data_IF_044342807407
#
_entry.id   IF_044342807407
#
_cell.length_a   1.000
_cell.length_b   1.000
_cell.length_c   1.000
_cell.angle_alpha   90.00
_cell.angle_beta   90.00
_cell.angle_gamma   90.00
#
_symmetry.space_group_name_H-M   'P 1'
#
loop_
_entity.id
_entity.type
_entity.pdbx_description
1 polymer ?
#
# COMPACT_ATOMS: atom_id res chain seq x y z
N UNK A 1 1.65 16.61 14.71
CA UNK A 1 2.87 16.27 14.28
C UNK A 1 2.98 15.08 13.20
N UNK A 2 2.99 15.16 12.35
CA UNK A 2 3.75 14.12 10.88
C UNK A 2 4.55 12.79 11.40
N UNK A 3 3.89 11.96 11.86
CA UNK A 3 4.94 10.88 12.06
C UNK A 3 5.53 10.41 10.78
N UNK A 4 6.94 11.18 10.67
CA UNK A 4 7.73 10.51 9.76
C UNK A 4 7.78 9.38 10.07
N UNK A 5 7.19 8.34 9.01
CA UNK A 5 7.35 6.92 9.53
C UNK A 5 9.04 6.96 8.50
N UNK A 6 9.40 6.18 9.14
CA UNK A 6 10.86 6.02 8.26
C UNK A 6 10.46 4.81 6.99
N UNK A 7 10.46 5.29 6.00
CA UNK A 7 10.36 3.92 5.31
C UNK A 7 11.27 3.23 4.97
N UNK A 8 10.79 2.10 5.50
CA UNK A 8 11.59 0.86 5.41
C UNK A 8 12.99 1.01 4.17
N UNK A 9 13.63 0.49 4.22
CA UNK A 9 15.17 0.65 3.27
C UNK A 9 14.95 -0.91 2.42
N UNK A 10 14.65 -1.33 2.33
CA UNK A 10 14.01 -2.43 1.51
C UNK A 10 12.97 -1.47 0.17
N UNK A 11 12.01 -0.44 0.61
CA UNK A 11 11.22 -0.14 -0.52
C UNK A 11 11.93 0.94 -1.07
N UNK A 12 12.56 1.57 -0.46
CA UNK A 12 13.69 2.59 -1.14
C UNK A 12 14.56 2.29 -1.68
N UNK A 13 15.46 0.88 -1.97
CA UNK A 13 16.40 0.29 -2.73
C UNK A 13 15.33 -0.36 -3.77
N UNK A 14 14.43 -0.40 -3.54
CA UNK A 14 13.51 -0.89 -5.53
C UNK A 14 13.45 0.61 -6.40
N UNK A 15 13.85 1.93 -6.02
CA UNK A 15 13.68 2.63 -6.76
C UNK A 15 14.68 2.74 -7.74
N UNK A 16 14.59 3.55 -8.72
CA UNK A 16 15.63 2.67 -9.98
C UNK A 16 15.52 1.32 -10.16
N UNK A 17 14.82 0.43 -9.85
CA UNK A 17 14.61 -1.12 -10.06
C UNK A 17 13.50 -1.17 -11.40
N UNK A 18 13.21 -2.34 -12.24
CA UNK A 18 12.32 -2.55 -13.03
C UNK A 18 12.01 -3.95 -12.25
N UNK A 19 10.63 -3.72 -12.11
CA UNK A 19 9.74 -4.72 -11.55
C UNK A 19 8.63 -5.22 -12.46
N UNK A 20 8.14 -6.60 -12.00
CA UNK A 20 6.82 -6.78 -12.31
C UNK A 20 5.49 -6.84 -11.37
N UNK A 21 4.39 -5.65 -12.36
CA UNK A 21 3.59 -5.68 -11.67
C UNK A 21 2.51 -5.90 -12.94
N UNK A 22 0.96 -6.37 -11.68
CA UNK A 22 -0.15 -6.87 -12.73
C UNK A 22 -1.63 -6.64 -11.78
N UNK A 23 -2.69 -6.81 -12.02
CA UNK A 23 -3.97 -6.37 -11.28
C UNK A 23 -4.40 -5.17 -11.61
N UNK A 24 -5.23 -4.27 -10.49
CA UNK A 24 -5.66 -3.30 -10.49
C UNK A 24 -5.18 -2.16 -9.86
N UNK A 25 -3.50 -2.14 -10.65
CA UNK A 25 -2.57 -1.45 -10.10
C UNK A 25 -2.75 0.20 -9.83
N UNK A 26 -3.94 0.86 -11.00
CA UNK A 26 -4.43 2.20 -10.86
C UNK A 26 -6.07 2.50 -10.29
N UNK A 27 -6.01 3.21 -10.07
CA UNK A 27 -7.84 3.67 -9.50
C UNK A 27 -8.48 3.10 -11.23
N UNK A 28 -8.23 2.70 -12.44
CA UNK A 28 -8.91 2.58 -13.11
C UNK A 28 -9.36 1.02 -13.21
N UNK A 29 -10.77 0.93 -13.31
CA UNK A 29 -11.47 -0.34 -13.04
C UNK A 29 -10.87 -2.09 -13.83
N UNK A 30 -9.99 -1.37 -14.72
CA UNK A 30 -8.92 -2.59 -15.55
C UNK A 30 -8.39 -2.94 -15.25
N UNK A 31 -8.48 -4.54 -14.61
CA UNK A 31 -7.04 -5.41 -14.48
C UNK A 31 -5.75 -5.32 -15.62
N UNK A 32 -4.56 -5.22 -15.12
CA UNK A 32 -4.09 -5.12 -16.05
C UNK A 32 -2.77 -6.72 -16.42
N UNK A 33 -2.32 -6.90 -17.42
CA UNK A 33 -1.90 -8.13 -17.19
C UNK A 33 -0.13 -7.66 -16.35
N UNK A 34 0.32 -8.82 -15.94
CA UNK A 34 2.01 -8.73 -15.68
C UNK A 34 2.53 -8.06 -16.74
N UNK A 35 2.95 -6.83 -16.47
CA UNK A 35 4.16 -5.90 -17.05
C UNK A 35 4.54 -5.54 -16.18
N UNK A 36 6.54 -5.21 -16.99
CA UNK A 36 7.48 -4.24 -16.08
C UNK A 36 7.23 -3.01 -16.14
N UNK A 37 7.22 -2.63 -14.92
CA UNK A 37 7.43 -1.23 -14.76
C UNK A 37 8.46 -0.67 -14.28
N UNK A 38 8.96 0.53 -14.67
CA UNK A 38 9.93 1.40 -13.57
C UNK A 38 9.81 1.76 -12.70
N UNK A 39 10.39 1.45 -11.24
CA UNK A 39 10.05 2.59 -10.13
C UNK A 39 10.96 3.59 -9.94
N UNK A 40 10.14 4.60 -10.24
CA UNK A 40 11.02 6.48 -10.07
C UNK A 40 11.05 6.73 -8.69
N UNK A 41 9.83 6.56 -7.95
CA UNK A 41 9.59 7.38 -6.30
C UNK A 41 8.70 6.05 -5.72
N UNK A 42 8.79 6.43 -3.94
CA UNK A 42 7.70 6.10 -3.11
C UNK A 42 6.99 6.91 -2.47
N UNK A 43 6.13 6.65 -1.92
CA UNK A 43 5.84 7.31 -1.22
C UNK A 43 4.87 6.28 -0.30
N UNK A 44 4.61 6.63 1.24
CA UNK A 44 4.25 6.28 2.48
C UNK A 44 2.71 6.51 2.72
N UNK A 45 1.93 5.43 2.96
CA UNK A 45 0.71 5.90 3.09
C UNK A 45 -0.46 4.93 4.04
N UNK A 46 -1.43 5.09 4.03
CA UNK A 46 -2.20 4.39 5.23
C UNK A 46 -3.67 4.40 4.48
N UNK A 47 -3.98 2.73 4.43
CA UNK A 47 -5.32 2.53 4.35
C UNK A 47 -5.76 2.33 5.74
N UNK A 48 -7.42 2.29 5.41
CA UNK A 48 -8.35 2.14 6.90
C UNK A 48 -8.58 0.81 6.48
N UNK A 49 -8.45 -0.07 7.49
CA UNK A 49 -9.16 -1.42 7.25
C UNK A 49 -10.13 -1.68 8.61
N UNK A 50 -11.01 -1.92 8.02
CA UNK A 50 -12.32 -2.45 8.59
C UNK A 50 -12.76 -3.39 8.92
N UNK A 51 -12.95 -4.05 10.34
CA UNK A 51 -13.61 -5.15 10.71
C UNK A 51 -15.28 -5.34 10.16
N UNK A 52 -15.76 -5.90 9.39
CA UNK A 52 -17.24 -5.47 9.31
C UNK A 52 -18.36 -6.47 10.54
N UNK A 53 -17.77 -7.43 11.07
CA UNK A 53 -18.32 -8.24 11.74
C UNK A 53 -18.43 -7.64 13.41
N UNK A 54 -16.97 -7.12 13.57
CA UNK A 54 -16.62 -6.17 14.93
C UNK A 54 -17.59 -5.36 15.37
N UNK A 55 -17.42 -4.33 13.74
CA UNK A 55 -18.11 -2.98 13.21
C UNK A 55 -19.97 -3.36 14.17
N UNK A 56 -20.21 -4.37 13.09
CA UNK A 56 -21.72 -4.36 13.80
C UNK A 56 -21.64 -5.05 15.13
N UNK A 57 -20.93 -5.64 15.91
CA UNK A 57 -21.28 -5.92 16.95
C UNK A 57 -21.16 -5.06 18.32
N UNK A 58 -19.86 -4.21 18.07
CA UNK A 58 -18.94 -3.22 18.90
C UNK A 58 -19.53 -1.69 19.02
N UNK A 59 -19.84 -1.34 17.10
CA UNK A 59 -19.72 -0.21 17.17
C UNK A 59 -18.55 0.63 16.59
N UNK A 60 -17.40 -0.12 17.03
CA UNK A 60 -15.84 0.30 16.81
C UNK A 60 -14.93 -0.93 16.10
N UNK A 61 -14.43 -0.97 14.87
CA UNK A 61 -13.69 -1.66 14.44
C UNK A 61 -13.03 -1.28 12.98
N UNK A 62 -12.13 0.02 13.18
CA UNK A 62 -11.45 0.44 11.96
C UNK A 62 -9.71 0.44 12.72
N UNK A 63 -8.92 -0.06 12.04
CA UNK A 63 -7.08 0.49 12.17
C UNK A 63 -7.03 1.17 11.16
N UNK A 64 -5.86 1.43 11.45
CA UNK A 64 -5.18 2.36 9.74
C UNK A 64 -3.66 1.27 10.07
N UNK A 65 -3.77 0.72 8.57
CA UNK A 65 -2.86 -0.11 8.03
C UNK A 65 -1.94 0.47 7.44
N UNK A 66 -0.09 0.70 7.26
CA UNK A 66 0.48 1.56 6.41
C UNK A 66 0.50 0.80 5.02
N UNK A 67 0.43 1.30 3.81
CA UNK A 67 1.00 1.04 2.73
C UNK A 67 2.13 1.87 2.15
N UNK A 68 2.23 1.28 1.07
CA UNK A 68 3.56 1.56 0.00
C UNK A 68 2.72 1.71 -1.44
N UNK A 69 3.25 3.20 -1.68
CA UNK A 69 2.71 3.52 -3.40
C UNK A 69 4.18 3.51 -3.97
N UNK A 70 4.26 3.35 -5.09
CA UNK A 70 5.33 3.54 -6.43
C UNK A 70 4.72 4.25 -7.48
N UNK A 71 5.46 4.95 -7.61
CA UNK A 71 5.64 5.85 -8.83
C UNK A 71 6.18 5.14 -10.28
N UNK A 72 5.18 4.69 -11.09
CA UNK A 72 5.51 3.25 -11.96
C UNK A 72 5.89 4.48 -13.56
N UNK A 73 6.00 3.79 -14.15
CA UNK A 73 6.31 3.54 -15.77
C UNK A 73 6.67 2.39 -16.69
N UNK A 74 5.47 1.85 -17.78
CA UNK A 74 6.63 1.31 -18.66
C UNK A 74 6.96 1.22 -19.88
N UNK A 75 7.03 0.64 -20.92
CA UNK A 75 7.56 1.11 -22.13
C UNK A 75 6.48 1.88 -23.00
N UNK A 76 4.95 1.25 -22.27
CA UNK A 76 4.14 1.16 -23.39
C UNK A 76 3.74 3.09 -23.14
N UNK A 77 3.94 3.11 -21.98
CA UNK A 77 3.14 4.88 -21.44
C UNK A 77 4.37 5.28 -20.89
N UNK A 78 4.47 6.79 -21.53
CA UNK A 78 5.65 7.88 -21.37
C UNK A 78 5.54 8.70 -19.90
N UNK A 79 3.72 8.28 -19.38
CA UNK A 79 3.59 8.77 -18.02
C UNK A 79 3.62 7.73 -17.08
N UNK A 80 4.36 8.98 -15.95
CA UNK A 80 4.66 8.33 -14.44
C UNK A 80 3.13 8.23 -14.05
N UNK A 81 2.74 7.15 -13.14
CA UNK A 81 1.70 7.19 -12.40
C UNK A 81 1.68 6.54 -10.95
N UNK A 82 1.16 6.72 -9.99
CA UNK A 82 1.51 6.21 -8.58
C UNK A 82 0.48 5.35 -8.72
N UNK A 83 1.04 4.16 -8.40
CA UNK A 83 0.48 2.93 -7.94
C UNK A 83 -1.00 3.28 -7.06
N UNK A 84 -2.01 2.07 -6.46
CA UNK A 84 -2.75 2.11 -5.35
C UNK A 84 -1.46 1.40 -4.12
N UNK A 85 -1.74 1.84 -2.77
CA UNK A 85 -1.10 1.80 -2.33
C UNK A 85 -1.14 -0.14 -2.02
N UNK A 86 -0.11 -0.49 -2.03
CA UNK A 86 0.13 -1.92 -1.55
C UNK A 86 0.43 -2.12 0.04
N UNK A 87 -0.42 -2.84 0.60
CA UNK A 87 0.11 -3.45 2.17
C UNK A 87 1.53 -3.76 2.68
N UNK A 88 1.77 -3.33 3.40
CA UNK A 88 3.25 -3.62 4.30
C UNK A 88 3.08 -5.05 4.65
N UNK A 89 4.09 -5.96 4.05
CA UNK A 89 3.41 -7.26 4.80
C UNK A 89 3.88 -7.77 6.13
N UNK A 90 5.40 -7.13 5.81
CA UNK A 90 6.04 -7.78 7.26
C UNK A 90 5.19 -6.83 8.48
N UNK A 91 4.08 -6.33 8.54
CA UNK A 91 3.03 -6.51 9.83
C UNK A 91 2.29 -7.09 10.09
N UNK A 92 2.35 -7.35 11.30
CA UNK A 92 1.23 -8.53 11.63
C UNK A 92 -0.08 -7.77 11.69
N UNK A 93 -1.13 -7.89 10.72
CA UNK A 93 -2.22 -7.73 11.19
C UNK A 93 -2.91 -7.91 12.55
N UNK A 94 -2.41 -8.85 13.00
CA UNK A 94 -3.34 -9.18 14.40
C UNK A 94 -2.94 -8.70 15.56
N UNK A 95 -1.62 -7.94 15.42
CA UNK A 95 -0.91 -7.77 16.22
C UNK A 95 -1.10 -6.16 16.38
N UNK A 96 -1.77 -5.25 15.31
CA UNK A 96 -2.00 -3.77 15.07
C UNK A 96 -3.65 -3.92 15.85
N UNK A 97 -4.35 -4.94 15.18
CA UNK A 97 -5.67 -5.03 15.99
C UNK A 97 -5.77 -5.05 17.46
N UNK A 98 -5.28 -6.29 18.01
CA UNK A 98 -4.53 -6.28 19.27
C UNK A 98 -4.51 -4.72 20.27
N UNK A 99 -3.83 -4.02 19.81
CA UNK A 99 -3.01 -2.54 19.81
C UNK A 99 -4.27 -1.54 20.37
N UNK A 100 -5.10 -1.73 19.11
CA UNK A 100 -6.80 -1.13 19.00
C UNK A 100 -7.31 -1.42 20.05
N UNK A 101 -7.89 -2.81 20.04
CA UNK A 101 -8.69 -3.15 21.33
C UNK A 101 -8.26 -3.15 22.35
N UNK A 102 -7.30 -2.77 22.98
CA UNK A 102 -6.88 -2.88 24.31
C UNK A 102 -7.05 -1.36 25.07
N UNK A 103 -8.19 -1.16 25.23
CA UNK A 103 -9.27 -0.25 26.75
C UNK A 103 -10.00 -1.36 27.06
#
# INVERSE_FOLDING_TARGET
MSRSYNIPQKYIDLVGTKRKFSGGLFSAKKELPETEYMIHNIRWGSATIINYRELSETGKSSYEYPTVEYLLSNRSSKRKQWSRGFAVREIDINKLESEVSGE
#
